data_IF_848571340409
#
_entry.id   IF_848571340409
#
_cell.length_a   1.000
_cell.length_b   1.000
_cell.length_c   1.000
_cell.angle_alpha   90.00
_cell.angle_beta   90.00
_cell.angle_gamma   90.00
#
_symmetry.space_group_name_H-M   'P 1'
#
loop_
_entity.id
_entity.type
_entity.pdbx_description
1 polymer ?
#
# COMPACT_ATOMS: atom_id res chain seq x y z
N UNK A 1 27.65 1.99 -5.89
CA UNK A 1 28.05 0.53 -6.00
C UNK A 1 27.03 -0.28 -4.69
N UNK A 2 26.62 -1.41 -5.49
CA UNK A 2 25.29 -2.00 -4.74
C UNK A 2 26.09 -2.71 -3.31
N UNK A 3 25.39 -2.22 -2.30
CA UNK A 3 25.91 -2.89 -1.10
C UNK A 3 25.33 -4.44 -0.84
N UNK A 4 24.44 -4.71 -1.24
CA UNK A 4 23.67 -5.86 -1.61
C UNK A 4 23.94 -6.90 -2.76
N UNK A 5 23.89 -7.63 -2.85
CA UNK A 5 23.75 -8.75 -4.56
C UNK A 5 22.67 -8.25 -5.01
N UNK A 6 22.37 -8.73 -6.46
CA UNK A 6 20.84 -8.66 -6.92
C UNK A 6 19.95 -9.74 -6.50
N UNK A 7 20.60 -10.78 -6.25
CA UNK A 7 20.07 -12.05 -5.74
C UNK A 7 19.04 -11.56 -4.43
N UNK A 8 19.83 -10.88 -3.47
CA UNK A 8 19.65 -10.09 -2.08
C UNK A 8 18.27 -9.12 -2.54
N UNK A 9 18.56 -8.43 -3.32
CA UNK A 9 17.59 -7.23 -3.89
C UNK A 9 16.58 -7.78 -4.60
N UNK A 10 16.59 -8.95 -4.86
CA UNK A 10 15.54 -9.63 -5.76
C UNK A 10 14.50 -10.13 -4.49
N UNK A 11 15.35 -10.40 -3.60
CA UNK A 11 14.34 -11.28 -2.41
C UNK A 11 13.59 -10.14 -1.71
N UNK A 12 14.01 -8.99 -1.64
CA UNK A 12 13.63 -8.18 -0.95
C UNK A 12 12.61 -7.58 -2.02
N UNK A 13 12.79 -7.12 -2.57
CA UNK A 13 11.65 -6.68 -3.88
C UNK A 13 10.59 -7.87 -3.93
N UNK A 14 10.44 -9.29 -4.03
CA UNK A 14 9.67 -10.32 -3.52
C UNK A 14 9.11 -9.83 -2.39
N UNK A 15 9.52 -10.07 -1.80
CA UNK A 15 8.81 -9.49 0.33
C UNK A 15 7.96 -8.20 0.09
N UNK A 16 8.87 -7.39 -0.28
CA UNK A 16 7.81 -6.11 -0.34
C UNK A 16 6.57 -6.28 -1.70
N UNK A 17 6.18 -6.85 -2.32
CA UNK A 17 5.67 -7.06 -3.83
C UNK A 17 4.40 -7.93 -2.96
N UNK A 18 4.91 -8.89 -1.90
CA UNK A 18 3.65 -9.95 -0.71
C UNK A 18 3.05 -9.35 -0.48
N UNK A 19 3.83 -8.13 0.94
CA UNK A 19 3.19 -7.34 2.14
C UNK A 19 2.12 -6.16 1.33
N UNK A 20 2.47 -5.60 0.12
CA UNK A 20 1.56 -4.65 -0.78
C UNK A 20 0.28 -5.39 -1.28
N UNK A 21 0.51 -6.51 -1.95
CA UNK A 21 -0.99 -7.51 -2.38
C UNK A 21 -1.82 -7.86 -0.80
N UNK A 22 -0.77 -8.01 0.23
CA UNK A 22 -1.87 -8.19 1.60
C UNK A 22 -2.11 -6.88 1.57
N UNK A 23 -2.38 -5.85 1.29
CA UNK A 23 -2.19 -4.11 1.70
C UNK A 23 -1.59 -3.39 2.70
N UNK A 24 -0.76 -4.43 2.94
CA UNK A 24 0.16 -3.29 3.76
C UNK A 24 0.96 -2.52 3.56
N UNK A 25 1.29 -1.31 3.65
CA UNK A 25 2.18 -0.09 3.65
C UNK A 25 3.94 -0.23 3.97
N UNK A 26 4.48 -0.57 3.07
CA UNK A 26 5.74 -0.81 3.51
C UNK A 26 6.40 0.81 3.44
N UNK A 27 6.82 1.19 4.34
CA UNK A 27 7.34 2.28 4.93
C UNK A 27 9.01 2.85 4.48
N UNK A 28 9.61 3.61 4.13
CA UNK A 28 11.01 3.44 3.56
C UNK A 28 12.03 3.24 4.83
N UNK A 29 11.27 3.61 6.16
CA UNK A 29 12.00 2.87 7.02
C UNK A 29 12.24 1.37 7.32
N UNK A 30 11.33 1.02 7.19
CA UNK A 30 11.06 -0.54 6.84
C UNK A 30 11.54 -1.53 5.89
N UNK A 31 11.65 -0.81 4.82
CA UNK A 31 12.82 -1.39 3.58
C UNK A 31 14.47 -1.61 4.08
N UNK A 32 14.36 -0.19 4.87
CA UNK A 32 15.91 -0.03 4.99
C UNK A 32 16.42 -1.07 6.23
N UNK A 33 15.16 -1.67 7.38
CA UNK A 33 15.54 -2.41 8.01
C UNK A 33 15.82 -3.92 7.38
N UNK A 34 14.86 -4.34 6.62
CA UNK A 34 14.70 -5.09 6.08
C UNK A 34 16.09 -6.02 5.36
N UNK A 35 16.27 -4.51 4.43
CA UNK A 35 18.01 -4.78 3.68
C UNK A 35 18.42 -4.87 5.00
N UNK A 36 18.89 -4.38 5.76
CA UNK A 36 20.03 -4.17 7.10
C UNK A 36 20.15 -5.77 7.15
N UNK A 37 18.81 -6.44 7.30
CA UNK A 37 18.71 -7.78 8.09
C UNK A 37 19.52 -8.74 7.01
N UNK A 38 18.86 -8.33 6.08
CA UNK A 38 19.08 -9.47 4.85
C UNK A 38 21.01 -9.50 4.92
N UNK A 39 21.27 -7.71 4.95
CA UNK A 39 22.94 -7.66 4.55
C UNK A 39 23.48 -8.35 6.04
N UNK A 40 23.07 -8.06 7.11
CA UNK A 40 23.77 -8.52 8.30
C UNK A 40 23.41 -10.37 8.06
N UNK A 41 22.83 -11.29 7.57
CA UNK A 41 22.38 -12.31 7.21
C UNK A 41 23.40 -13.09 6.29
N UNK A 42 23.58 -12.54 5.37
CA UNK A 42 24.78 -12.46 4.25
C UNK A 42 26.10 -12.12 4.57
N UNK A 43 26.59 -11.45 5.68
CA UNK A 43 27.54 -11.01 6.09
C UNK A 43 28.33 -12.15 7.02
N UNK A 44 28.62 -13.29 6.95
CA UNK A 44 28.66 -14.12 7.88
C UNK A 44 30.08 -13.90 8.21
N UNK A 45 31.19 -13.33 8.16
CA UNK A 45 32.37 -12.84 8.62
C UNK A 45 33.07 -11.19 8.59
N UNK A 46 33.94 -10.57 9.70
CA UNK A 46 34.77 -9.53 9.02
C UNK A 46 33.75 -8.17 9.69
N UNK A 47 33.29 -8.13 11.10
CA UNK A 47 33.60 -7.26 12.23
C UNK A 47 34.12 -5.39 11.62
N UNK A 48 33.35 -4.99 10.56
CA UNK A 48 33.42 -3.89 9.97
C UNK A 48 32.44 -3.23 9.61
N UNK A 49 31.26 -3.89 9.83
CA UNK A 49 30.03 -3.06 9.44
C UNK A 49 28.79 -3.91 10.70
N UNK A 50 29.21 -4.49 11.59
CA UNK A 50 28.25 -4.50 12.71
C UNK A 50 27.58 -3.48 13.14
N UNK A 51 26.05 -3.41 12.84
CA UNK A 51 25.37 -2.16 13.06
C UNK A 51 25.16 -1.14 11.97
N UNK A 52 25.50 -1.50 10.36
CA UNK A 52 25.24 -0.04 9.97
C UNK A 52 23.61 -0.26 9.28
N UNK A 53 23.29 0.35 9.61
CA UNK A 53 21.32 0.82 9.01
C UNK A 53 22.34 1.37 7.02
N UNK A 54 21.39 0.59 6.74
CA UNK A 54 21.38 1.04 5.23
C UNK A 54 20.96 2.39 5.14
N UNK A 55 21.60 3.22 4.85
CA UNK A 55 21.39 4.72 4.36
C UNK A 55 20.21 5.46 3.63
N UNK A 56 19.93 6.39 3.27
CA UNK A 56 19.02 6.79 2.77
C UNK A 56 19.48 6.95 1.09
N UNK A 57 20.63 7.22 1.30
CA UNK A 57 21.40 7.27 -0.41
C UNK A 57 21.34 5.95 -1.24
N UNK A 58 21.60 4.58 -0.34
CA UNK A 58 21.34 3.37 -0.60
C UNK A 58 20.06 2.85 -0.93
N UNK A 59 18.90 3.62 -0.08
CA UNK A 59 17.40 3.63 -0.97
C UNK A 59 17.36 4.15 -2.26
N UNK A 60 17.61 5.47 -2.17
CA UNK A 60 17.76 5.86 -3.69
C UNK A 60 18.31 5.16 -4.63
N UNK A 61 19.75 4.43 -4.41
CA UNK A 61 20.16 3.83 -5.80
C UNK A 61 19.49 2.64 -6.00
N UNK A 62 18.77 1.80 -4.55
CA UNK A 62 17.83 0.45 -4.69
C UNK A 62 16.83 0.96 -5.61
N UNK A 63 15.49 1.97 -5.36
CA UNK A 63 14.70 2.30 -6.11
C UNK A 63 14.71 2.86 -7.41
N UNK A 64 16.33 3.39 -7.82
CA UNK A 64 16.75 3.52 -9.19
C UNK A 64 16.81 1.85 -10.14
N UNK A 65 16.95 1.23 -9.36
CA UNK A 65 17.29 -0.50 -9.47
C UNK A 65 16.08 -1.11 -9.82
N UNK A 66 15.59 -0.47 -9.47
CA UNK A 66 13.82 -1.41 -9.08
C UNK A 66 12.62 -0.47 -9.68
N UNK A 67 12.75 0.05 -10.58
CA UNK A 67 11.58 1.22 -11.18
C UNK A 67 9.98 0.75 -10.99
N UNK A 68 10.02 -0.79 -10.81
CA UNK A 68 8.65 -1.38 -10.67
C UNK A 68 8.17 -0.98 -9.17
N UNK A 69 9.05 -0.59 -8.43
CA UNK A 69 8.67 -0.12 -6.83
C UNK A 69 8.33 1.28 -7.33
N UNK A 70 7.50 1.48 -6.93
CA UNK A 70 7.37 3.13 -6.37
C UNK A 70 6.53 3.71 -5.13
N UNK A 71 6.69 5.10 -4.88
CA UNK A 71 6.46 5.31 -3.87
C UNK A 71 4.75 5.93 -3.92
N UNK A 72 3.75 5.79 -2.97
CA UNK A 72 2.21 6.24 -2.95
C UNK A 72 2.10 6.24 -1.50
N UNK A 73 1.33 7.19 -1.52
CA UNK A 73 0.67 7.79 0.03
C UNK A 73 -0.51 6.89 0.20
N UNK A 74 -0.09 6.28 1.06
CA UNK A 74 -1.59 5.04 1.77
C UNK A 74 -2.91 5.82 1.59
N UNK A 75 -3.80 5.69 1.09
CA UNK A 75 -5.26 6.24 0.82
C UNK A 75 -5.91 5.87 2.34
N UNK A 76 -5.88 6.71 3.65
CA UNK A 76 -6.60 6.35 4.77
C UNK A 76 -8.11 6.00 4.29
N UNK A 77 -7.86 4.08 4.86
CA UNK A 77 -9.11 3.70 4.57
C UNK A 77 -9.67 3.89 6.12
N UNK A 78 -11.05 3.93 6.26
CA UNK A 78 -11.20 3.92 8.17
C UNK A 78 -11.79 2.39 7.93
N UNK A 79 -12.15 2.17 8.96
CA UNK A 79 -11.81 1.22 9.66
C UNK A 79 -13.38 -0.09 8.90
N UNK A 80 -14.42 0.91 8.99
CA UNK A 80 -15.67 0.99 7.81
C UNK A 80 -15.21 0.65 6.82
N UNK A 81 -14.70 1.10 6.00
CA UNK A 81 -14.22 1.10 4.63
C UNK A 81 -13.55 -0.58 4.43
N UNK A 82 -12.76 -0.80 5.13
CA UNK A 82 -11.84 -1.73 4.89
C UNK A 82 -12.87 -3.13 5.70
N UNK A 83 -14.07 -2.62 6.59
CA UNK A 83 -14.49 -3.93 6.74
C UNK A 83 -15.80 -3.93 5.89
N UNK A 84 -16.06 -3.04 5.04
CA UNK A 84 -16.62 -3.39 3.35
C UNK A 84 -16.29 -3.83 2.77
N UNK A 85 -15.19 -4.02 2.46
CA UNK A 85 -14.00 -4.94 1.21
C UNK A 85 -14.11 -6.49 1.46
N UNK A 86 -14.51 -7.13 2.74
CA UNK A 86 -14.55 -8.08 2.63
C UNK A 86 -15.43 -9.28 1.63
N UNK A 87 -14.97 -10.35 1.38
CA UNK A 87 -15.80 -11.13 0.34
C UNK A 87 -17.24 -11.59 0.34
N UNK A 88 -17.76 -11.57 2.01
CA UNK A 88 -18.86 -12.13 2.43
C UNK A 88 -19.36 -10.39 2.18
N UNK A 89 -19.00 -9.55 2.52
CA UNK A 89 -19.62 -7.95 2.46
C UNK A 89 -19.91 -7.69 1.01
N UNK A 90 -19.27 -7.95 0.04
CA UNK A 90 -19.52 -7.25 -1.43
C UNK A 90 -20.19 -8.57 -2.07
N UNK A 91 -20.34 -9.65 -1.48
CA UNK A 91 -21.39 -10.47 -2.23
C UNK A 91 -21.98 -9.98 -1.93
N UNK A 92 -22.79 -10.13 -0.54
CA UNK A 92 -23.86 -9.64 0.15
C UNK A 92 -24.59 -7.98 -0.64
N UNK A 93 -23.83 -7.17 -0.74
CA UNK A 93 -24.31 -5.75 -1.47
C UNK A 93 -24.76 -6.19 -2.91
N UNK A 94 -24.17 -6.79 -3.91
CA UNK A 94 -24.56 -7.39 -4.82
C UNK A 94 -25.48 -8.05 -5.21
N UNK A 95 -25.68 -8.91 -4.45
CA UNK A 95 -27.20 -9.81 -4.26
C UNK A 95 -28.15 -9.24 -3.82
N UNK A 96 -28.12 -7.81 -3.21
CA UNK A 96 -29.11 -7.42 -2.44
C UNK A 96 -29.31 -6.13 -3.65
N UNK A 97 -28.51 -5.53 -4.21
CA UNK A 97 -28.26 -4.66 -5.53
C UNK A 97 -29.12 -5.61 -6.28
N UNK A 98 -28.93 -6.80 -6.78
CA UNK A 98 -29.58 -7.21 -8.24
C UNK A 98 -30.72 -7.26 -7.29
N UNK A 99 -31.06 -7.96 -6.39
CA UNK A 99 -32.62 -8.08 -5.71
C UNK A 99 -33.65 -6.91 -5.48
N UNK A 100 -33.31 -5.99 -5.06
CA UNK A 100 -33.52 -4.59 -5.60
C UNK A 100 -34.43 -3.91 -6.80
N UNK A 101 -32.63 -3.98 -7.92
CA UNK A 101 -33.18 -4.12 -9.02
C UNK A 101 -34.30 -5.00 -9.68
N UNK A 102 -34.29 -5.96 -9.66
CA UNK A 102 -35.31 -6.74 -10.20
C UNK A 102 -36.73 -6.65 -9.52
N UNK A 103 -36.45 -6.70 -8.22
CA UNK A 103 -37.69 -6.18 -7.49
C UNK A 103 -38.93 -5.27 -8.06
N UNK A 104 -38.07 -4.05 -8.77
CA UNK A 104 -38.38 -2.47 -8.81
C UNK A 104 -38.45 -2.47 -10.32
N UNK A 105 -37.84 -3.51 -11.01
CA UNK A 105 -38.03 -3.39 -12.66
C UNK A 105 -37.01 -2.41 -13.06
N UNK A 106 -35.97 -1.98 -12.58
CA UNK A 106 -35.49 -1.09 -12.37
C UNK A 106 -33.61 -1.57 -13.38
N UNK A 107 -33.60 -2.71 -13.90
CA UNK A 107 -32.50 -3.35 -14.28
C UNK A 107 -31.95 -2.68 -15.60
N UNK A 108 -32.77 -2.30 -16.85
CA UNK A 108 -32.53 -1.00 -17.59
C UNK A 108 -32.77 -0.03 -17.31
N UNK A 109 -33.20 0.39 -16.67
CA UNK A 109 -34.10 1.88 -16.52
C UNK A 109 -33.03 2.76 -14.88
N UNK A 110 -31.71 2.72 -15.72
CA UNK A 110 -30.74 3.88 -14.71
C UNK A 110 -31.65 5.42 -14.67
N UNK A 111 -31.70 5.71 -15.37
CA UNK A 111 -32.49 7.06 -15.55
C UNK A 111 -33.55 7.61 -14.09
N UNK A 112 -33.90 6.26 -13.41
CA UNK A 112 -34.56 6.34 -12.38
C UNK A 112 -34.26 6.16 -11.06
N UNK A 113 -32.91 5.69 -11.43
CA UNK A 113 -31.86 5.78 -10.14
C UNK A 113 -31.13 6.91 -9.37
N UNK A 114 -31.31 7.49 -8.28
CA UNK A 114 -30.97 8.58 -7.90
C UNK A 114 -30.39 8.74 -6.66
N UNK A 115 -28.85 9.18 -7.06
CA UNK A 115 -27.94 9.21 -5.68
C UNK A 115 -28.50 10.14 -4.88
N UNK A 116 -28.88 10.18 -3.84
CA UNK A 116 -28.87 10.99 -2.78
C UNK A 116 -27.71 10.82 -1.44
N UNK A 117 -27.27 11.58 -1.36
CA UNK A 117 -25.85 11.87 -0.24
C UNK A 117 -26.14 13.20 0.24
N UNK A 118 -25.77 13.34 2.18
CA UNK A 118 -25.60 14.65 2.41
C UNK A 118 -23.66 15.39 2.40
N UNK A 119 -23.87 16.08 1.76
CA UNK A 119 -22.38 17.17 1.92
C UNK A 119 -22.20 17.94 3.27
N UNK A 120 -21.41 17.89 3.79
CA UNK A 120 -21.47 18.58 5.40
C UNK A 120 -20.34 19.64 4.83
N UNK A 121 -20.81 20.60 5.18
CA UNK A 121 -19.81 22.05 4.98
C UNK A 121 -19.02 22.32 6.41
N UNK A 122 -17.99 22.06 6.18
CA UNK A 122 -17.29 21.96 7.49
C UNK A 122 -16.96 23.98 7.13
N UNK A 123 -17.43 24.74 8.06
CA UNK A 123 -16.59 26.17 8.04
C UNK A 123 -15.47 26.30 9.22
N UNK A 124 -14.43 25.34 8.84
CA UNK A 124 -13.32 25.45 9.36
C UNK A 124 -12.15 25.61 9.03
N UNK A 125 -11.38 26.76 8.86
CA UNK A 125 -9.77 26.29 8.23
C UNK A 125 -9.23 25.36 8.45
N UNK A 126 -8.04 24.68 7.63
CA UNK A 126 -7.60 23.66 7.91
C UNK A 126 -6.18 23.79 9.05
N UNK A 127 -5.94 23.22 9.19
CA UNK A 127 -4.56 22.80 10.09
C UNK A 127 -3.73 22.31 8.99
N UNK A 128 -2.64 23.00 8.97
CA UNK A 128 -1.82 22.39 7.94
C UNK A 128 -0.81 21.13 8.63
N UNK A 129 -1.12 19.73 7.84
CA UNK A 129 -0.75 18.50 8.06
C UNK A 129 0.38 18.09 6.91
N UNK A 130 1.70 18.16 7.40
CA UNK A 130 2.73 17.55 6.68
C UNK A 130 2.05 16.09 6.14
N UNK A 131 2.52 15.83 4.70
CA UNK A 131 1.95 14.42 4.48
C UNK A 131 3.31 13.21 4.42
N UNK A 132 2.99 12.24 5.59
CA UNK A 132 3.92 10.84 5.98
C UNK A 132 4.02 9.90 4.99
N UNK A 133 4.39 9.84 3.98
CA UNK A 133 4.38 8.93 2.72
C UNK A 133 4.60 7.58 2.78
N UNK A 134 4.28 6.44 2.73
CA UNK A 134 4.73 5.27 2.37
C UNK A 134 5.33 4.53 1.07
N UNK A 135 5.69 3.39 1.09
CA UNK A 135 6.05 3.07 -0.33
C UNK A 135 5.23 1.71 -0.57
N UNK A 136 4.60 1.92 -1.88
CA UNK A 136 3.44 0.88 -2.47
C UNK A 136 3.93 0.28 -3.82
N UNK A 137 4.45 -0.82 -4.14
CA UNK A 137 4.72 -1.20 -5.40
C UNK A 137 3.22 -0.73 -6.79
N UNK A 138 3.84 -0.36 -7.72
CA UNK A 138 3.14 -0.35 -8.76
C UNK A 138 2.52 -1.97 -9.49
N UNK A 139 1.29 -1.76 -9.19
CA UNK A 139 0.62 -2.77 -9.90
C UNK A 139 0.37 -2.58 -10.88
#
# INVERSE_FOLDING_TARGET
>A
MPILSKEEEEKLVNHLMQEARCGYGVTKKTVRNIASEIFRASNKAKGQHEGRVLTNGWLQGFMTRWPSLKVRKPQKLSMYRAAATSETTVKKYFEELKTTLLTYNLTDRPDLIFNVDETGFLGEHPPQQEPKGAMVPCL
#
